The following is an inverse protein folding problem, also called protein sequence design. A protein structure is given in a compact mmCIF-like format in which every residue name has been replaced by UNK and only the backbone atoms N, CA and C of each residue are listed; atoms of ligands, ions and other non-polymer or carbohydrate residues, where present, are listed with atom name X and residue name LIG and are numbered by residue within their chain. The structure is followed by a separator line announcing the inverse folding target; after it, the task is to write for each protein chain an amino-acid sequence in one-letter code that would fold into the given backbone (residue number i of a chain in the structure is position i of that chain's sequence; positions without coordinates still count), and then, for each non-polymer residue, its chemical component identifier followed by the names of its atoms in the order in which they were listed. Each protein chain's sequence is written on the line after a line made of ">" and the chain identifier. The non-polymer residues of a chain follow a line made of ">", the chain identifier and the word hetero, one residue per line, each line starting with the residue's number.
data_IF_870943355793
#
_entry.id   IF_870943355793
#
_cell.length_a   1.000
_cell.length_b   1.000
_cell.length_c   1.000
_cell.angle_alpha   90.00
_cell.angle_beta   90.00
_cell.angle_gamma   90.00
#
_symmetry.space_group_name_H-M   'P 1'
#
loop_
_entity.id
_entity.type
_entity.pdbx_description
1 polymer ?
#
# COMPACT_ATOMS: atom_id res chain seq x y z
N UNK A 1 -12.75 19.28 9.05
CA UNK A 1 -11.54 18.54 8.96
C UNK A 1 -10.38 19.28 8.59
N UNK A 2 -10.03 19.91 9.43
CA UNK A 2 -8.71 20.66 9.28
C UNK A 2 -7.64 19.85 9.08
N UNK A 3 -6.10 19.77 8.61
CA UNK A 3 -5.54 18.90 8.37
C UNK A 3 -4.68 18.80 9.43
N UNK A 4 -4.79 19.51 10.36
CA UNK A 4 -4.43 19.44 12.04
C UNK A 4 -5.17 18.02 12.57
N UNK A 5 -6.30 18.52 12.58
CA UNK A 5 -7.32 17.33 12.84
C UNK A 5 -7.28 15.73 12.73
N UNK A 6 -7.20 16.05 10.84
CA UNK A 6 -6.29 15.08 10.08
C UNK A 6 -5.29 14.01 11.10
N UNK A 7 -3.95 14.81 11.02
CA UNK A 7 -2.66 14.41 11.74
C UNK A 7 -3.19 14.27 12.73
N UNK A 8 -3.93 14.49 13.76
CA UNK A 8 -4.35 14.07 15.05
C UNK A 8 -5.08 12.67 15.34
N UNK A 9 -5.96 12.77 14.38
CA UNK A 9 -6.83 11.36 14.00
C UNK A 9 -5.29 10.32 13.68
N UNK A 10 -4.89 10.52 12.19
CA UNK A 10 -4.00 9.40 11.97
C UNK A 10 -3.08 8.87 12.95
N UNK A 11 -2.38 9.88 13.69
CA UNK A 11 -1.60 9.42 14.72
C UNK A 11 -2.26 8.45 16.28
N UNK A 12 -3.41 8.63 16.16
CA UNK A 12 -3.77 7.30 16.72
C UNK A 12 -3.97 6.06 16.71
N UNK A 13 -4.17 5.68 15.38
CA UNK A 13 -3.98 4.46 14.41
C UNK A 13 -2.49 4.06 14.25
N UNK A 14 -1.34 4.79 14.17
CA UNK A 14 -0.33 4.62 13.81
C UNK A 14 0.64 4.61 14.82
N UNK A 15 1.90 3.29 15.40
CA UNK A 15 2.56 3.42 16.36
C UNK A 15 3.89 3.84 16.15
N UNK A 16 4.14 3.24 14.75
CA UNK A 16 5.72 3.61 14.32
C UNK A 16 5.59 3.64 12.91
N UNK A 17 5.89 4.16 12.11
CA UNK A 17 6.25 4.72 10.71
C UNK A 17 8.08 4.54 10.48
N UNK A 18 8.52 3.56 9.65
CA UNK A 18 9.54 3.50 8.95
C UNK A 18 10.13 4.19 7.62
N UNK A 19 11.24 4.93 7.47
CA UNK A 19 11.15 5.36 6.38
C UNK A 19 12.39 4.91 5.75
N UNK A 20 12.67 4.48 4.64
CA UNK A 20 13.96 4.26 3.73
C UNK A 20 14.56 5.05 2.26
N UNK A 21 15.81 6.14 3.19
CA UNK A 21 16.16 6.80 2.65
C UNK A 21 16.46 6.18 0.50
N UNK A 22 15.64 6.85 -0.09
CA UNK A 22 16.17 6.79 -1.58
C UNK A 22 16.35 7.42 -2.62
N UNK A 23 17.40 7.64 -3.29
CA UNK A 23 17.78 8.51 -4.38
C UNK A 23 16.63 8.33 -5.43
N UNK A 24 15.94 9.25 -5.32
CA UNK A 24 14.85 9.61 -6.48
C UNK A 24 15.54 9.83 -7.94
N UNK A 25 15.49 8.79 -8.76
CA UNK A 25 15.79 9.33 -10.54
C UNK A 25 17.49 10.05 -10.41
N UNK A 26 18.50 9.54 -11.17
CA UNK A 26 19.37 10.16 -11.85
C UNK A 26 20.47 11.10 -10.54
N UNK A 27 20.64 10.99 -8.99
CA UNK A 27 21.40 11.31 -8.66
C UNK A 27 21.32 13.10 -8.20
N UNK A 28 19.70 13.51 -8.29
CA UNK A 28 19.39 15.25 -7.99
C UNK A 28 18.81 15.23 -6.62
N UNK A 29 17.77 14.24 -6.21
CA UNK A 29 17.14 14.34 -5.04
C UNK A 29 17.42 13.16 -4.19
N UNK A 30 17.09 13.49 -2.62
CA UNK A 30 17.11 12.81 -1.53
C UNK A 30 16.14 12.63 -1.54
N UNK A 31 15.12 11.32 -1.62
CA UNK A 31 14.15 11.48 -0.91
C UNK A 31 13.74 10.39 -0.13
N UNK A 32 12.71 10.29 0.52
CA UNK A 32 12.59 8.96 1.22
C UNK A 32 10.74 8.44 1.05
N UNK A 33 11.14 6.68 1.40
CA UNK A 33 10.04 6.01 1.09
C UNK A 33 9.75 5.16 2.22
N UNK A 34 8.61 5.37 2.18
CA UNK A 34 7.79 4.41 3.43
C UNK A 34 8.46 2.94 3.42
N UNK A 35 8.98 1.93 4.08
CA UNK A 35 9.39 0.74 4.47
C UNK A 35 8.15 -0.09 4.73
N UNK A 36 7.71 0.28 6.30
CA UNK A 36 6.77 -0.27 6.58
C UNK A 36 6.10 0.79 7.63
N UNK A 37 4.57 0.63 8.18
CA UNK A 37 3.39 1.32 9.40
C UNK A 37 3.37 0.02 10.02
N UNK A 38 3.84 0.50 11.01
CA UNK A 38 3.11 -0.15 12.29
C UNK A 38 2.05 0.04 12.93
N UNK A 39 0.63 -0.67 13.18
CA UNK A 39 -0.41 0.17 13.34
C UNK A 39 -0.62 -0.29 14.93
N UNK A 40 -1.33 0.24 15.72
CA UNK A 40 -2.08 0.03 17.17
C UNK A 40 -3.02 -0.58 17.32
N UNK A 41 -3.64 -1.31 16.40
CA UNK A 41 -4.86 -2.70 15.91
C UNK A 41 -4.21 -3.26 14.51
N UNK A 42 -5.00 -4.91 15.06
CA UNK A 42 -4.70 -5.89 14.06
C UNK A 42 -5.58 -5.50 12.70
N UNK A 43 -4.87 -5.50 11.88
CA UNK A 43 -5.18 -5.62 10.25
C UNK A 43 -5.52 -6.94 9.51
N UNK A 44 -6.02 -7.42 8.86
CA UNK A 44 -6.96 -8.64 8.49
C UNK A 44 -6.62 -8.55 7.02
N UNK A 45 -5.53 -9.30 6.00
CA UNK A 45 -5.75 -9.26 4.53
C UNK A 45 -5.51 -10.49 4.35
N UNK A 46 -6.83 -10.99 3.60
CA UNK A 46 -6.82 -12.30 3.35
C UNK A 46 -7.62 -13.00 4.67
N UNK A 47 -6.51 -14.18 4.99
CA UNK A 47 -6.44 -14.93 5.68
C UNK A 47 -5.15 -14.34 6.51
N UNK A 48 -4.78 -13.68 6.09
CA UNK A 48 -3.46 -13.16 7.26
C UNK A 48 -3.75 -12.55 8.18
N UNK A 49 -3.42 -12.04 9.61
CA UNK A 49 -3.60 -11.21 10.53
C UNK A 49 -2.26 -10.66 11.10
N UNK A 50 -1.68 -9.74 10.78
CA UNK A 50 -0.94 -8.75 11.19
C UNK A 50 -0.87 -7.24 11.96
N UNK A 51 -0.28 -6.68 12.01
CA UNK A 51 0.30 -5.39 12.89
C UNK A 51 0.83 -4.35 11.74
N UNK A 52 1.54 -5.05 11.09
CA UNK A 52 2.01 -4.43 10.33
C UNK A 52 2.12 -4.24 8.90
N UNK A 53 2.07 -3.19 7.73
CA UNK A 53 1.95 -3.39 6.04
C UNK A 53 3.38 -2.22 6.02
N UNK A 54 3.78 -3.65 4.99
CA UNK A 54 4.81 -2.84 4.09
C UNK A 54 4.27 -2.54 3.00
N UNK A 55 5.81 -1.49 2.10
CA UNK A 55 5.82 -1.67 1.24
C UNK A 55 6.77 -2.55 0.11
N UNK A 56 6.01 -3.75 -0.55
CA UNK A 56 7.12 -4.76 -1.23
C UNK A 56 7.99 -4.17 -2.13
N UNK A 57 9.20 -4.79 -1.64
CA UNK A 57 10.63 -4.26 -2.31
C UNK A 57 10.30 -4.62 -3.83
N UNK A 58 9.81 -5.45 -4.75
CA UNK A 58 9.41 -5.80 -5.86
C UNK A 58 7.72 -5.70 -6.12
N UNK A 59 8.78 -4.60 -7.35
CA UNK A 59 7.08 -4.75 -8.41
C UNK A 59 7.63 -5.93 -9.73
N UNK A 60 6.63 -7.55 -8.93
CA UNK A 60 6.88 -8.50 -9.36
C UNK A 60 6.09 -8.43 -10.32
N UNK A 61 6.50 -9.05 -12.00
CA UNK A 61 5.67 -8.78 -13.63
C UNK A 61 4.27 -9.56 -13.33
N UNK A 62 4.07 -10.11 -12.28
CA UNK A 62 2.80 -10.72 -11.99
C UNK A 62 1.47 -9.90 -11.27
N UNK A 63 2.19 -8.41 -10.76
CA UNK A 63 1.45 -7.51 -10.62
C UNK A 63 1.16 -6.72 -11.80
N UNK A 64 2.68 -6.06 -12.52
CA UNK A 64 1.94 -5.42 -13.75
C UNK A 64 1.44 -6.38 -14.76
N UNK A 65 1.72 -7.32 -15.15
CA UNK A 65 0.40 -8.17 -15.99
C UNK A 65 -1.00 -8.22 -15.49
N UNK A 66 -1.39 -8.72 -14.03
CA UNK A 66 -2.54 -8.67 -13.40
C UNK A 66 -3.40 -7.01 -13.56
N UNK A 67 -2.17 -6.00 -13.49
CA UNK A 67 -2.97 -4.82 -13.88
C UNK A 67 -3.33 -4.55 -15.20
N UNK A 68 -2.34 -4.72 -15.97
CA UNK A 68 -2.80 -5.05 -17.35
C UNK A 68 -4.07 -5.48 -18.08
N UNK A 69 -3.95 -6.74 -17.38
CA UNK A 69 -4.81 -7.95 -17.57
C UNK A 69 -6.74 -7.23 -17.19
N UNK A 70 -6.21 -6.54 -16.14
CA UNK A 70 -7.67 -5.75 -15.70
C UNK A 70 -7.67 -4.36 -16.46
N UNK A 71 -6.70 -3.80 -17.61
CA UNK A 71 -7.29 -2.54 -17.87
C UNK A 71 -7.38 -2.69 -19.51
N UNK A 72 -7.45 -3.85 -19.96
CA UNK A 72 -8.09 -4.75 -21.10
C UNK A 72 -9.12 -5.08 -21.13
N UNK A 73 -9.75 -5.64 -20.08
CA UNK A 73 -11.27 -6.45 -19.80
C UNK A 73 -12.18 -5.63 -19.79
N UNK A 74 -12.97 -4.99 -20.81
CA UNK A 74 -13.91 -4.81 -21.02
C UNK A 74 -15.18 -5.43 -20.13
N UNK A 75 -15.96 -5.14 -18.85
CA UNK A 75 -16.45 -5.89 -18.13
C UNK A 75 -17.69 -7.27 -18.68
N UNK A 76 -17.81 -8.76 -18.65
CA UNK A 76 -18.37 -9.35 -18.80
C UNK A 76 -19.25 -9.82 -17.76
N UNK A 77 -20.18 -9.55 -17.54
CA UNK A 77 -21.14 -9.94 -15.96
C UNK A 77 -21.21 -10.94 -16.22
N UNK A 78 -21.02 -11.26 -14.72
CA UNK A 78 -21.87 -12.95 -14.37
C UNK A 78 -22.94 -13.34 -15.05
N UNK A 79 -23.12 -14.42 -15.63
CA UNK A 79 -23.56 -15.78 -15.87
C UNK A 79 -23.61 -16.81 -15.02
N UNK A 80 -23.63 -16.38 -13.84
CA UNK A 80 -23.94 -18.35 -13.06
C UNK A 80 -25.09 -19.28 -13.45
N UNK A 81 -24.97 -20.31 -13.30
CA UNK A 81 -26.10 -21.37 -13.43
C UNK A 81 -26.20 -22.00 -14.72
N UNK A 82 -26.26 -22.96 -15.01
CA UNK A 82 -26.98 -24.49 -14.71
C UNK A 82 -25.77 -25.57 -14.85
#
# INVERSE_FOLDING_TARGET
>A
MTDMEKKEFMNTFIEKIELKNETVNNGTGQGSRIEHIDLAFPVYYGDCKGTRIRMPEENTVEVVCLLENRRTRPGKRNSGRV
#
